data_IF_711846450124
#
_entry.id   IF_711846450124
#
_cell.length_a   1.000
_cell.length_b   1.000
_cell.length_c   1.000
_cell.angle_alpha   90.00
_cell.angle_beta   90.00
_cell.angle_gamma   90.00
#
_symmetry.space_group_name_H-M   'P 1'
#
loop_
_entity.id
_entity.type
_entity.pdbx_description
1 polymer ?
#
# COMPACT_ATOMS: atom_id res chain seq x y z
N UNK A 1 -22.85 -74.66 55.38
CA UNK A 1 -23.43 -73.67 54.10
C UNK A 1 -23.09 -72.44 54.49
N UNK A 2 -22.07 -72.14 53.94
CA UNK A 2 -21.27 -70.62 53.91
C UNK A 2 -21.56 -70.04 52.96
N UNK A 3 -22.66 -68.87 52.74
CA UNK A 3 -22.34 -68.06 51.78
C UNK A 3 -21.44 -66.81 51.75
N UNK A 4 -20.99 -67.00 50.20
CA UNK A 4 -19.67 -66.36 49.86
C UNK A 4 -20.41 -64.90 49.49
N UNK A 5 -20.59 -63.44 49.80
CA UNK A 5 -20.33 -62.53 49.47
C UNK A 5 -19.50 -61.90 48.70
N UNK A 6 -19.73 -61.68 46.96
CA UNK A 6 -18.92 -61.25 46.06
C UNK A 6 -19.39 -59.93 45.98
N UNK A 7 -18.44 -58.36 46.35
CA UNK A 7 -18.91 -57.25 46.80
C UNK A 7 -18.08 -57.42 44.78
N UNK A 8 -19.03 -56.16 44.21
CA UNK A 8 -18.91 -55.88 42.29
C UNK A 8 -18.19 -54.25 42.79
N UNK A 9 -17.30 -54.19 42.48
CA UNK A 9 -16.65 -52.90 42.67
C UNK A 9 -16.89 -52.36 41.18
N UNK A 10 -17.81 -51.20 40.97
CA UNK A 10 -17.63 -50.50 39.71
C UNK A 10 -16.73 -49.46 39.61
N UNK A 11 -15.42 -49.85 38.91
CA UNK A 11 -14.46 -48.97 38.45
C UNK A 11 -15.38 -47.67 37.24
N UNK A 12 -15.96 -46.94 37.75
CA UNK A 12 -16.19 -45.72 36.75
C UNK A 12 -14.96 -45.21 35.92
N UNK A 13 -14.60 -44.98 34.51
CA UNK A 13 -13.77 -44.58 34.08
C UNK A 13 -13.98 -42.49 34.40
N UNK A 14 -13.22 -42.10 34.99
CA UNK A 14 -13.61 -40.46 34.76
C UNK A 14 -12.73 -40.00 33.35
N UNK A 15 -13.53 -40.10 32.31
CA UNK A 15 -12.83 -39.19 31.27
C UNK A 15 -12.59 -37.53 31.11
N UNK A 16 -10.99 -37.68 31.99
CA UNK A 16 -10.85 -36.24 31.67
C UNK A 16 -10.85 -35.83 30.19
N UNK A 17 -11.58 -34.84 29.99
CA UNK A 17 -12.21 -34.31 28.40
C UNK A 17 -10.50 -32.71 29.06
N UNK A 18 -9.85 -33.55 28.24
CA UNK A 18 -8.54 -32.14 28.13
C UNK A 18 -9.51 -31.41 26.75
N UNK A 19 -10.14 -30.59 26.97
CA UNK A 19 -10.36 -29.23 26.03
C UNK A 19 -9.05 -28.24 25.98
N UNK A 20 -8.18 -28.86 24.57
CA UNK A 20 -7.39 -28.16 24.12
C UNK A 20 -8.01 -26.89 23.70
N UNK A 21 -7.73 -25.43 24.60
CA UNK A 21 -8.49 -24.50 23.68
C UNK A 21 -7.35 -24.31 22.82
N UNK A 22 -7.69 -24.34 21.70
CA UNK A 22 -6.63 -23.58 20.65
C UNK A 22 -6.72 -22.08 20.59
N UNK A 23 -5.84 -22.03 21.38
CA UNK A 23 -4.99 -20.46 21.48
C UNK A 23 -5.02 -19.98 19.64
N UNK A 24 -5.95 -19.40 18.73
CA UNK A 24 -5.86 -18.50 17.95
C UNK A 24 -4.56 -17.61 17.49
N UNK A 25 -3.67 -18.29 17.42
CA UNK A 25 -2.17 -18.17 16.92
C UNK A 25 -2.57 -16.46 16.01
N UNK A 26 -2.15 -15.05 17.09
CA UNK A 26 -2.03 -13.99 16.34
C UNK A 26 -1.53 -14.18 15.08
N UNK A 27 -2.20 -13.42 14.04
CA UNK A 27 -1.69 -13.17 12.47
C UNK A 27 -0.66 -12.24 12.58
N UNK A 28 0.51 -12.15 11.50
CA UNK A 28 1.50 -11.06 11.82
C UNK A 28 1.03 -10.18 11.44
N UNK A 29 1.39 -8.95 11.83
CA UNK A 29 1.00 -7.62 11.41
C UNK A 29 0.84 -7.28 9.93
N UNK A 30 -0.38 -6.42 9.24
CA UNK A 30 -0.42 -6.08 8.03
C UNK A 30 0.82 -4.95 7.77
N UNK A 31 1.31 -4.88 6.40
CA UNK A 31 2.06 -3.32 6.38
C UNK A 31 1.92 -3.37 4.67
N UNK A 32 1.72 -2.07 4.47
CA UNK A 32 1.18 -1.56 2.87
C UNK A 32 2.76 -0.42 2.79
N UNK A 33 2.79 -0.81 1.48
CA UNK A 33 3.23 0.63 0.96
C UNK A 33 3.05 1.03 -0.12
N UNK A 34 2.90 2.85 0.05
CA UNK A 34 2.11 3.26 -0.48
C UNK A 34 3.24 4.63 -1.51
N UNK A 35 3.52 4.38 -2.70
CA UNK A 35 4.38 5.14 -3.15
C UNK A 35 3.84 6.06 -4.75
N UNK A 36 4.52 7.01 -5.35
CA UNK A 36 4.22 7.68 -6.21
C UNK A 36 4.46 8.80 -6.16
N UNK A 37 3.65 9.78 -7.07
CA UNK A 37 3.43 11.42 -7.14
C UNK A 37 2.42 12.55 -6.49
N UNK A 38 1.99 13.31 -6.85
CA UNK A 38 0.71 14.01 -6.56
C UNK A 38 -0.09 13.70 -5.96
N UNK A 39 -0.65 12.68 -6.77
CA UNK A 39 -1.76 11.74 -6.54
C UNK A 39 -2.10 11.17 -5.25
N UNK A 40 -0.75 10.62 -5.08
CA UNK A 40 -0.64 9.48 -4.68
C UNK A 40 -0.10 10.29 -2.95
N UNK A 41 0.59 11.42 -3.03
CA UNK A 41 1.31 12.17 -2.13
C UNK A 41 -0.41 12.50 -1.47
N UNK A 42 -1.20 13.36 -2.10
CA UNK A 42 -2.87 13.47 -1.56
C UNK A 42 -2.75 14.90 -2.22
N UNK A 43 -3.93 15.48 -2.70
CA UNK A 43 -4.05 16.83 -3.23
C UNK A 43 -5.57 16.94 -3.17
N UNK A 44 -6.68 16.14 -2.88
CA UNK A 44 -7.41 16.49 -2.56
C UNK A 44 -8.01 17.02 -1.55
N UNK A 45 -8.95 18.35 -1.66
CA UNK A 45 -8.86 19.21 -0.18
C UNK A 45 -9.87 18.19 1.06
N UNK A 46 -9.35 18.40 2.16
CA UNK A 46 -10.05 17.71 2.90
C UNK A 46 -11.36 18.14 3.02
N UNK A 47 -11.90 19.55 2.92
CA UNK A 47 -13.51 19.93 2.98
C UNK A 47 -14.02 19.38 1.80
N UNK A 48 -13.53 18.67 0.93
CA UNK A 48 -14.27 17.51 0.11
C UNK A 48 -14.42 16.15 0.28
N UNK A 49 -13.57 15.57 1.75
CA UNK A 49 -13.61 14.60 2.11
C UNK A 49 -14.62 14.18 2.68
N UNK A 50 -14.88 12.56 2.30
CA UNK A 50 -15.98 11.39 2.77
C UNK A 50 -16.39 11.77 4.46
N UNK A 51 -17.44 11.97 5.05
CA UNK A 51 -17.32 11.84 6.51
C UNK A 51 -16.55 10.92 7.36
N UNK A 52 -16.81 9.98 6.51
CA UNK A 52 -15.95 8.45 7.50
C UNK A 52 -14.65 8.67 7.45
N UNK A 53 -14.27 9.91 6.96
CA UNK A 53 -12.43 9.66 7.17
C UNK A 53 -12.31 10.89 8.17
N UNK A 54 -13.36 11.74 8.53
CA UNK A 54 -13.04 12.11 9.65
C UNK A 54 -12.87 11.56 11.22
N UNK A 55 -13.49 10.34 11.69
CA UNK A 55 -13.49 9.72 12.47
C UNK A 55 -12.39 9.36 12.76
N UNK A 56 -11.28 9.55 12.06
CA UNK A 56 -9.66 9.15 12.31
C UNK A 56 -9.60 7.60 12.40
N UNK A 57 -8.28 7.02 12.77
CA UNK A 57 -8.23 5.90 12.96
C UNK A 57 -7.32 4.90 14.06
N UNK A 58 -8.32 3.84 14.32
CA UNK A 58 -7.95 3.16 15.38
C UNK A 58 -7.18 2.44 15.72
N UNK A 59 -6.41 1.63 14.64
CA UNK A 59 -5.55 0.91 14.37
C UNK A 59 -4.13 1.10 13.49
N UNK A 60 -4.39 1.69 12.40
CA UNK A 60 -3.26 2.84 11.59
C UNK A 60 -2.15 3.37 12.68
N UNK A 61 -1.11 2.76 12.10
CA UNK A 61 0.45 3.16 12.29
C UNK A 61 0.93 3.62 10.72
N UNK A 62 1.27 4.92 11.19
CA UNK A 62 1.56 5.46 9.80
C UNK A 62 2.93 5.99 9.87
N UNK A 63 3.96 5.75 8.46
CA UNK A 63 5.33 6.59 8.38
C UNK A 63 5.24 6.92 7.35
N UNK A 64 6.10 8.26 7.60
CA UNK A 64 6.08 9.06 5.57
C UNK A 64 7.33 9.28 6.01
N UNK A 65 8.19 8.32 5.00
CA UNK A 65 9.75 7.96 4.91
C UNK A 65 10.27 8.65 3.72
N UNK A 66 9.61 10.01 3.32
CA UNK A 66 10.26 10.60 1.84
C UNK A 66 10.81 11.95 3.10
N UNK A 67 10.09 12.23 4.08
CA UNK A 67 10.97 13.52 5.03
C UNK A 67 11.89 12.94 6.20
N UNK A 68 10.84 12.12 7.09
CA UNK A 68 11.45 11.81 7.76
C UNK A 68 11.62 10.16 7.83
N UNK A 69 13.02 9.95 7.46
CA UNK A 69 13.52 8.39 7.71
C UNK A 69 13.99 7.92 9.29
N UNK A 70 13.36 8.47 10.61
CA UNK A 70 13.43 7.88 11.48
C UNK A 70 13.24 6.53 12.28
N UNK A 71 12.43 5.96 11.18
CA UNK A 71 11.81 4.35 11.56
C UNK A 71 11.04 4.52 12.36
N UNK A 72 10.25 5.32 12.87
CA UNK A 72 9.32 5.23 13.96
C UNK A 72 7.73 5.62 13.19
N UNK A 73 6.57 4.62 13.75
CA UNK A 73 5.41 5.10 12.93
C UNK A 73 4.37 5.98 14.15
N UNK A 74 3.69 6.90 14.04
CA UNK A 74 2.86 7.77 14.57
C UNK A 74 1.41 7.40 14.58
N UNK A 75 0.65 8.12 15.26
CA UNK A 75 -0.97 8.18 15.08
C UNK A 75 -1.36 9.16 13.69
N UNK A 76 -2.05 8.65 12.67
CA UNK A 76 -2.34 9.72 11.79
C UNK A 76 -3.73 10.31 11.70
N UNK A 77 -3.74 11.52 11.26
CA UNK A 77 -4.70 12.55 11.38
C UNK A 77 -4.75 13.13 9.93
N UNK A 78 -5.75 13.40 9.35
CA UNK A 78 -5.85 14.35 8.23
C UNK A 78 -5.09 15.63 8.09
N UNK A 79 -4.84 16.20 7.43
CA UNK A 79 -4.13 17.09 7.12
C UNK A 79 -5.33 18.41 6.66
N UNK A 80 -4.52 19.67 5.81
CA UNK A 80 -5.66 20.17 4.39
C UNK A 80 -5.95 19.13 3.43
N UNK A 81 -5.20 18.07 3.22
CA UNK A 81 -5.60 17.29 2.51
C UNK A 81 -5.91 15.98 2.52
N UNK A 82 -6.22 14.87 1.31
CA UNK A 82 -6.15 13.45 1.50
C UNK A 82 -5.85 12.82 0.61
N UNK A 83 -5.58 12.10 0.66
CA UNK A 83 -5.35 10.72 -0.85
C UNK A 83 -5.98 9.64 -1.20
N UNK A 84 -5.65 8.97 -1.59
CA UNK A 84 -6.88 7.71 -1.80
C UNK A 84 -6.35 6.59 -0.67
N UNK A 85 -5.21 6.39 -0.25
CA UNK A 85 -4.64 5.35 0.88
C UNK A 85 -5.16 6.20 1.74
N UNK A 86 -5.69 6.68 2.27
CA UNK A 86 -6.72 7.20 3.70
C UNK A 86 -7.83 6.59 3.25
N UNK A 87 -8.64 6.85 2.40
CA UNK A 87 -9.63 5.90 2.06
C UNK A 87 -9.54 4.61 1.92
N UNK A 88 -8.49 3.89 1.47
CA UNK A 88 -8.08 2.36 1.47
C UNK A 88 -7.63 2.21 3.02
N UNK A 89 -7.13 2.49 4.08
CA UNK A 89 -6.86 2.71 5.28
C UNK A 89 -8.04 2.75 5.92
N UNK A 90 -8.80 3.83 5.88
CA UNK A 90 -10.07 3.64 6.70
C UNK A 90 -10.94 2.10 6.62
N UNK A 91 -10.86 1.54 5.54
CA UNK A 91 -11.78 0.70 5.33
C UNK A 91 -11.01 -0.69 5.86
N UNK A 92 -9.69 -0.42 5.94
CA UNK A 92 -8.97 -1.49 6.58
C UNK A 92 -9.11 -1.42 8.03
N UNK A 93 -8.98 -0.18 8.85
CA UNK A 93 -8.78 -0.01 9.88
C UNK A 93 -10.94 -0.65 10.79
N UNK A 94 -11.71 -0.24 9.66
CA UNK A 94 -13.05 -0.61 10.25
C UNK A 94 -12.89 -2.46 10.65
N UNK A 95 -12.06 -3.09 9.86
CA UNK A 95 -11.68 -4.79 10.35
C UNK A 95 -11.07 -4.81 11.02
N UNK A 96 -9.85 -3.94 10.99
CA UNK A 96 -8.69 -4.62 11.96
C UNK A 96 -9.21 -4.66 13.07
N UNK A 97 -8.23 -5.64 13.98
CA UNK A 97 -8.91 -6.23 15.57
C UNK A 97 -7.26 -5.87 16.04
N UNK A 98 -6.11 -5.72 15.17
CA UNK A 98 -4.94 -5.18 15.89
C UNK A 98 -4.49 -3.99 14.66
N UNK A 99 -3.16 -3.45 15.28
CA UNK A 99 -2.56 -2.52 14.37
C UNK A 99 -2.17 -3.11 13.47
N UNK A 100 -2.27 -2.28 12.13
CA UNK A 100 -1.57 -2.13 10.68
C UNK A 100 -1.04 -0.94 10.30
N UNK A 101 -0.01 -1.04 9.29
CA UNK A 101 1.31 -0.63 9.25
C UNK A 101 1.38 0.48 7.82
N UNK A 102 1.47 0.97 7.82
CA UNK A 102 1.88 1.97 6.32
C UNK A 102 2.92 2.77 6.16
N UNK A 103 3.59 2.65 5.56
CA UNK A 103 5.22 3.40 4.84
C UNK A 103 4.81 4.27 3.64
N UNK A 104 4.93 5.03 3.67
CA UNK A 104 4.49 5.86 2.15
C UNK A 104 5.45 6.99 2.19
N UNK A 105 6.12 6.75 1.14
CA UNK A 105 7.04 7.70 0.29
C UNK A 105 6.34 8.38 -0.96
N UNK A 106 5.78 9.21 -0.98
CA UNK A 106 5.12 10.17 -2.51
C UNK A 106 5.66 11.22 -2.37
N UNK A 107 6.02 12.36 -3.55
CA UNK A 107 6.43 13.37 -3.97
C UNK A 107 5.74 14.05 -5.48
N UNK A 108 5.18 15.60 -4.99
CA UNK A 108 4.49 15.71 -6.68
C UNK A 108 5.79 16.14 -8.00
N UNK A 109 4.89 15.93 -8.76
CA UNK A 109 5.82 16.08 -9.64
C UNK A 109 7.18 15.30 -9.95
N UNK A 110 7.18 13.97 -9.65
CA UNK A 110 8.29 13.50 -10.14
C UNK A 110 7.86 12.42 -10.78
N UNK A 111 8.91 12.06 -11.97
CA UNK A 111 9.17 11.28 -12.43
C UNK A 111 10.00 9.44 -12.02
N UNK A 112 9.80 8.72 -13.17
CA UNK A 112 10.62 7.15 -13.13
C UNK A 112 11.79 7.97 -14.15
N UNK A 113 11.26 8.32 -15.24
CA UNK A 113 12.70 8.42 -16.36
C UNK A 113 13.44 10.03 -16.17
N UNK A 114 13.91 9.80 -16.33
CA UNK A 114 15.74 10.72 -15.98
C UNK A 114 15.17 12.06 -16.84
N UNK A 115 15.78 13.23 -16.45
CA UNK A 115 15.33 14.28 -17.32
C UNK A 115 13.79 14.43 -17.48
N UNK A 116 12.76 14.36 -17.23
CA UNK A 116 11.02 14.41 -16.94
C UNK A 116 11.01 15.04 -15.91
N UNK A 117 11.74 14.98 -14.51
CA UNK A 117 11.68 15.32 -13.34
C UNK A 117 12.01 17.13 -13.34
N UNK A 118 11.25 18.02 -13.15
CA UNK A 118 11.62 19.25 -12.90
C UNK A 118 13.08 19.27 -12.28
N UNK A 119 13.52 20.51 -12.71
CA UNK A 119 15.27 20.51 -11.89
C UNK A 119 15.23 20.98 -10.37
N UNK A 120 15.78 19.99 -9.88
CA UNK A 120 16.00 20.20 -8.18
C UNK A 120 14.95 19.09 -7.61
N UNK A 121 14.48 18.60 -8.27
CA UNK A 121 13.26 17.69 -7.55
C UNK A 121 13.55 16.61 -7.77
N UNK A 122 13.45 15.09 -6.58
CA UNK A 122 13.92 14.08 -6.57
C UNK A 122 13.12 13.07 -7.47
N UNK A 123 13.63 12.05 -8.19
CA UNK A 123 13.10 11.25 -8.93
C UNK A 123 13.16 9.79 -8.40
N UNK A 124 11.96 8.82 -9.30
CA UNK A 124 12.14 7.48 -8.93
C UNK A 124 13.35 6.82 -10.01
N UNK A 125 14.05 6.74 -10.31
CA UNK A 125 14.70 5.99 -11.10
C UNK A 125 15.49 5.13 -10.44
N UNK A 126 15.70 3.90 -10.96
CA UNK A 126 16.11 2.51 -10.12
C UNK A 126 17.38 2.09 -10.71
N UNK A 127 17.97 2.88 -11.65
CA UNK A 127 19.17 2.13 -12.37
C UNK A 127 20.41 1.87 -11.29
N UNK A 128 21.40 0.57 -11.08
CA UNK A 128 21.97 0.56 -10.01
C UNK A 128 23.05 1.25 -10.30
N UNK A 129 23.87 1.85 -10.93
CA UNK A 129 24.93 2.66 -11.53
C UNK A 129 24.36 4.08 -10.87
N UNK A 130 23.47 4.55 -11.35
CA UNK A 130 23.02 5.85 -10.81
C UNK A 130 22.49 6.06 -9.42
N UNK A 131 22.02 4.57 -8.56
CA UNK A 131 21.72 4.66 -7.39
C UNK A 131 22.39 4.61 -6.34
N UNK A 132 24.19 4.07 -6.86
CA UNK A 132 24.82 4.16 -6.45
C UNK A 132 26.16 5.60 -5.99
N UNK A 133 25.14 6.48 -7.36
CA UNK A 133 25.99 7.73 -7.11
C UNK A 133 24.92 8.88 -6.58
N UNK A 134 24.01 8.29 -5.92
CA UNK A 134 22.64 9.83 -5.36
C UNK A 134 22.22 9.29 -4.12
N UNK A 135 22.14 9.86 -3.21
CA UNK A 135 21.40 9.90 -1.97
C UNK A 135 19.68 9.59 -1.60
N UNK A 136 19.06 8.97 -0.79
CA UNK A 136 18.24 9.18 -0.42
C UNK A 136 17.60 10.36 -0.41
N UNK A 137 16.27 11.01 -0.91
CA UNK A 137 16.20 12.52 -0.60
C UNK A 137 15.09 12.84 0.54
N UNK A 138 15.42 13.58 1.45
CA UNK A 138 14.76 13.97 2.26
C UNK A 138 15.20 15.29 2.59
N UNK A 139 13.97 16.23 3.77
CA UNK A 139 14.34 17.65 3.84
C UNK A 139 15.56 18.13 3.84
N UNK A 140 16.43 17.03 4.86
CA UNK A 140 18.15 17.86 5.19
C UNK A 140 19.03 17.82 4.67
N UNK A 141 19.45 16.72 3.39
CA UNK A 141 19.83 16.17 2.83
C UNK A 141 19.74 16.75 1.54
N UNK A 142 18.77 16.90 0.74
CA UNK A 142 19.02 17.53 -0.78
C UNK A 142 18.96 16.64 -2.03
N UNK A 143 19.09 15.30 -1.32
CA UNK A 143 19.10 13.92 -2.12
C UNK A 143 18.02 13.28 -3.03
N UNK A 144 18.30 12.21 -4.46
CA UNK A 144 17.55 12.72 -5.23
C UNK A 144 17.30 11.57 -5.74
N UNK A 145 17.17 10.44 -4.79
CA UNK A 145 16.68 9.23 -4.78
C UNK A 145 14.92 8.87 -4.05
N UNK A 146 14.22 8.92 -4.93
CA UNK A 146 12.95 8.45 -3.81
C UNK A 146 12.84 6.64 -3.49
N UNK A 147 13.41 6.26 -4.47
CA UNK A 147 13.55 5.18 -4.62
C UNK A 147 14.07 4.55 -3.67
N UNK A 148 15.13 5.12 -3.41
CA UNK A 148 16.16 5.02 -2.03
C UNK A 148 15.41 5.33 -0.71
N UNK A 149 14.98 6.78 -1.07
CA UNK A 149 14.00 7.36 0.27
C UNK A 149 12.79 5.94 0.90
N UNK A 150 11.87 5.40 -0.17
CA UNK A 150 11.47 4.25 -0.05
C UNK A 150 11.67 3.20 0.77
N UNK A 151 13.10 2.42 0.18
CA UNK A 151 13.79 0.89 0.45
C UNK A 151 14.30 1.53 1.64
N UNK A 152 15.18 2.30 1.66
CA UNK A 152 15.76 2.61 3.17
C UNK A 152 14.97 2.83 4.55
N UNK A 153 13.77 3.76 4.10
CA UNK A 153 12.49 4.09 5.02
C UNK A 153 11.98 3.27 5.81
N UNK A 154 11.83 2.15 4.80
CA UNK A 154 11.41 0.87 5.55
C UNK A 154 12.33 0.00 5.79
N UNK A 155 13.39 0.32 5.69
CA UNK A 155 14.10 -0.78 6.19
C UNK A 155 14.61 0.03 7.95
N UNK A 156 14.72 1.01 7.75
CA UNK A 156 14.58 1.77 8.89
C UNK A 156 12.93 1.15 10.10
N UNK A 157 12.28 1.39 9.12
CA UNK A 157 10.43 1.03 9.78
C UNK A 157 11.16 -0.46 10.31
N UNK A 158 11.43 -0.99 9.85
CA UNK A 158 11.59 -2.62 10.17
C UNK A 158 12.40 -3.07 10.91
N UNK A 159 13.69 -2.30 11.09
CA UNK A 159 14.86 -2.33 11.98
C UNK A 159 14.02 -1.95 13.40
N UNK A 160 13.64 -0.59 13.57
CA UNK A 160 13.21 -0.03 14.78
C UNK A 160 11.92 -0.46 15.51
N UNK A 161 10.81 -0.81 14.26
CA UNK A 161 9.22 -1.55 14.91
C UNK A 161 8.82 -2.71 14.27
N UNK A 162 9.19 -3.08 13.23
CA UNK A 162 8.56 -4.13 12.72
C UNK A 162 9.05 -5.33 13.07
N UNK A 163 10.09 -5.45 13.23
CA UNK A 163 11.17 -6.52 13.62
C UNK A 163 10.91 -7.03 15.21
N UNK A 164 10.09 -5.93 15.99
CA UNK A 164 9.82 -5.90 17.33
C UNK A 164 8.23 -6.59 18.02
N UNK A 165 7.81 -6.45 16.71
CA UNK A 165 6.38 -7.22 16.73
C UNK A 165 6.46 -8.77 17.40
N UNK A 166 5.59 -9.23 18.07
CA UNK A 166 6.16 -10.42 18.52
C UNK A 166 5.45 -11.71 17.89
N UNK A 167 4.22 -11.42 16.93
CA UNK A 167 3.72 -12.04 16.34
C UNK A 167 4.56 -11.81 14.17
N UNK A 168 5.65 -10.54 14.20
CA UNK A 168 6.17 -10.67 13.43
C UNK A 168 5.61 -9.83 12.56
N UNK A 169 5.67 -9.53 11.20
CA UNK A 169 4.75 -8.82 10.12
C UNK A 169 4.67 -9.26 8.81
N UNK A 170 3.81 -8.79 8.22
CA UNK A 170 3.79 -9.19 6.88
C UNK A 170 4.34 -8.33 5.75
N UNK A 171 4.76 -7.36 4.37
CA UNK A 171 4.61 -6.56 3.49
C UNK A 171 3.42 -7.52 2.78
N UNK A 172 2.16 -6.50 2.75
CA UNK A 172 1.28 -6.92 1.98
C UNK A 172 1.14 -6.56 0.43
N UNK A 173 1.17 -5.08 0.15
CA UNK A 173 1.41 -4.87 -1.46
C UNK A 173 2.20 -3.09 -1.45
N UNK A 174 2.35 -2.80 -2.48
CA UNK A 174 2.51 -1.52 -2.93
C UNK A 174 1.44 -0.64 -3.59
N UNK A 175 1.18 0.11 -3.15
CA UNK A 175 -0.05 0.94 -4.03
C UNK A 175 0.68 2.34 -4.69
N UNK A 176 0.51 1.81 -6.40
CA UNK A 176 1.44 3.19 -6.48
C UNK A 176 0.49 4.08 -7.67
N UNK A 177 0.78 5.25 -7.95
CA UNK A 177 0.04 5.88 -8.42
C UNK A 177 0.80 6.90 -9.11
N UNK A 178 1.23 7.05 -10.41
CA UNK A 178 2.15 7.85 -11.10
C UNK A 178 1.95 7.97 -12.84
N UNK A 179 2.71 8.74 -13.59
CA UNK A 179 2.56 8.38 -14.80
C UNK A 179 2.62 9.71 -15.77
N UNK A 180 1.84 10.99 -14.84
CA UNK A 180 1.37 11.82 -15.40
C UNK A 180 2.90 12.76 -16.13
N UNK A 181 4.45 12.62 -14.85
CA UNK A 181 5.41 13.54 -14.94
C UNK A 181 5.99 12.52 -15.98
N UNK A 182 5.87 11.57 -16.76
CA UNK A 182 6.89 10.91 -17.65
C UNK A 182 5.79 11.16 -19.19
N UNK A 183 4.89 11.78 -19.56
CA UNK A 183 3.73 12.05 -20.68
C UNK A 183 5.21 12.71 -21.55
N UNK A 184 6.06 12.93 -21.42
CA UNK A 184 7.01 13.61 -22.53
C UNK A 184 8.28 12.84 -22.70
N UNK A 185 8.50 11.55 -22.49
CA UNK A 185 9.51 10.50 -22.74
C UNK A 185 8.51 9.07 -22.79
N UNK A 186 7.59 8.75 -23.29
CA UNK A 186 6.79 7.51 -22.58
C UNK A 186 7.29 6.37 -23.31
N UNK A 187 8.33 6.56 -24.08
CA UNK A 187 8.93 4.95 -24.40
C UNK A 187 9.87 4.25 -23.04
N UNK A 188 10.73 4.91 -22.17
CA UNK A 188 11.19 4.78 -21.15
C UNK A 188 10.73 4.08 -20.03
N UNK A 189 9.39 4.56 -20.44
CA UNK A 189 8.43 4.10 -18.79
C UNK A 189 8.47 2.93 -18.79
N UNK A 190 8.02 2.22 -19.43
CA UNK A 190 7.69 0.87 -19.31
C UNK A 190 9.26 -0.33 -18.17
N UNK A 191 10.31 0.21 -19.52
CA UNK A 191 11.32 -0.81 -18.82
C UNK A 191 11.91 0.26 -17.26
N UNK A 192 11.94 1.45 -17.03
CA UNK A 192 12.64 2.09 -15.98
C UNK A 192 11.70 1.45 -14.43
N UNK A 193 10.06 1.55 -15.19
CA UNK A 193 9.09 1.31 -14.05
C UNK A 193 9.49 -0.06 -13.88
N UNK A 194 9.56 -0.79 -14.58
CA UNK A 194 9.74 -2.27 -14.66
C UNK A 194 10.98 -2.55 -13.58
N UNK A 195 11.85 -2.01 -13.70
CA UNK A 195 13.27 -1.58 -13.02
C UNK A 195 12.94 -1.23 -11.95
N UNK A 196 12.29 -0.06 -11.28
CA UNK A 196 12.01 0.26 -10.24
C UNK A 196 11.05 -1.02 -9.08
N UNK A 197 10.04 -1.79 -9.98
CA UNK A 197 9.38 -2.46 -9.46
C UNK A 197 10.57 -4.15 -8.44
N UNK A 198 11.42 -4.09 -9.54
CA UNK A 198 12.58 -4.83 -9.31
C UNK A 198 13.62 -4.89 -8.19
N UNK A 199 13.72 -3.48 -8.17
CA UNK A 199 14.77 -2.69 -7.05
C UNK A 199 13.64 -2.97 -5.47
N UNK A 200 12.59 -2.54 -6.00
CA UNK A 200 11.63 -1.98 -4.52
C UNK A 200 11.57 -3.37 -4.00
N UNK A 201 11.31 -4.62 -4.54
CA UNK A 201 11.00 -6.08 -4.60
C UNK A 201 12.50 -6.75 -3.97
N UNK A 202 13.44 -6.44 -4.21
CA UNK A 202 14.91 -6.47 -4.20
C UNK A 202 14.61 -6.43 -2.60
N UNK A 203 15.34 -4.95 -2.44
CA UNK A 203 15.53 -3.97 -0.96
C UNK A 203 14.23 -4.91 0.11
N UNK A 204 12.52 -4.68 -0.65
CA UNK A 204 12.32 -5.53 0.31
C UNK A 204 12.34 -6.68 0.92
N UNK A 205 12.94 -7.64 -0.35
CA UNK A 205 13.28 -8.97 0.37
C UNK A 205 14.49 -8.88 1.15
N UNK A 206 15.36 -8.09 0.72
CA UNK A 206 16.77 -8.09 1.59
C UNK A 206 16.27 -7.96 2.90
N UNK A 207 15.05 -6.92 3.45
CA UNK A 207 14.77 -6.73 4.75
C UNK A 207 14.30 -7.94 5.63
N UNK A 208 13.20 -8.33 4.59
CA UNK A 208 12.52 -9.12 5.52
C UNK A 208 13.03 -10.49 5.61
N UNK A 209 13.92 -11.52 4.54
CA UNK A 209 14.25 -12.68 4.49
C UNK A 209 13.08 -13.57 3.85
N UNK A 210 11.83 -13.04 3.37
CA UNK A 210 10.35 -13.83 3.22
C UNK A 210 10.77 -14.34 1.27
N UNK A 211 10.57 -15.34 0.95
CA UNK A 211 10.99 -15.75 -0.50
C UNK A 211 9.62 -15.21 -0.78
N UNK A 212 8.15 -14.70 -0.27
CA UNK A 212 7.40 -14.38 -1.31
C UNK A 212 7.35 -12.62 -1.42
N UNK A 213 8.08 -11.80 -0.95
CA UNK A 213 8.83 -10.42 -0.89
C UNK A 213 9.32 -10.13 -2.51
N UNK A 214 10.07 -11.22 -2.74
CA UNK A 214 10.54 -11.48 -4.50
C UNK A 214 9.43 -11.42 -5.35
N UNK A 215 8.15 -11.60 -4.98
CA UNK A 215 7.14 -11.50 -5.68
C UNK A 215 6.53 -10.51 -5.28
N UNK A 216 6.49 -9.16 -4.45
CA UNK A 216 5.63 -8.34 -3.35
C UNK A 216 4.50 -7.81 -4.12
N UNK A 217 3.20 -7.85 -4.19
CA UNK A 217 2.32 -7.49 -5.39
C UNK A 217 2.68 -5.41 -5.16
N UNK A 218 2.13 -5.28 -6.31
CA UNK A 218 2.35 -3.95 -7.40
C UNK A 218 0.63 -3.82 -7.54
N UNK A 219 0.29 -2.68 -7.08
CA UNK A 219 -1.36 -2.34 -7.45
C UNK A 219 -0.99 -0.75 -7.85
N UNK A 220 -1.26 -1.16 -9.24
CA UNK A 220 -0.86 0.22 -10.15
C UNK A 220 -2.29 1.08 -10.68
N UNK A 221 -2.63 2.39 -10.31
CA UNK A 221 -3.35 3.21 -10.82
C UNK A 221 -3.27 3.54 -11.94
N UNK A 222 -3.96 3.61 -13.09
CA UNK A 222 -3.36 4.48 -14.71
C UNK A 222 -4.09 5.98 -14.57
N UNK A 223 -3.31 6.96 -15.28
CA UNK A 223 -3.10 8.06 -15.41
C UNK A 223 -5.02 8.04 -16.01
N UNK A 224 -5.62 8.86 -15.48
CA UNK A 224 -6.87 9.55 -15.48
C UNK A 224 -6.97 9.81 -17.47
N UNK A 225 -7.27 9.75 -18.31
CA UNK A 225 -7.50 10.07 -19.75
C UNK A 225 -7.90 11.72 -19.76
N UNK A 226 -8.89 12.19 -18.47
CA UNK A 226 -9.62 14.06 -18.89
C UNK A 226 -8.01 14.61 -18.53
N UNK A 227 -7.21 13.84 -17.48
CA UNK A 227 -5.71 14.70 -17.15
C UNK A 227 -5.07 15.44 -18.40
N UNK A 228 -4.79 16.66 -18.14
CA UNK A 228 -3.79 17.29 -18.95
C UNK A 228 -2.17 16.56 -19.37
N UNK A 229 -2.14 15.79 -18.46
CA UNK A 229 -0.71 14.85 -18.50
C UNK A 229 -1.00 13.63 -18.86
N UNK A 230 -2.37 13.11 -19.47
CA UNK A 230 -2.63 11.99 -19.95
C UNK A 230 -1.28 11.44 -21.08
N UNK A 231 -1.00 10.56 -21.29
CA UNK A 231 0.00 9.92 -22.32
C UNK A 231 -0.67 8.20 -22.49
N UNK A 232 -1.55 8.26 -23.75
CA UNK A 232 -1.70 6.52 -24.10
C UNK A 232 -0.01 5.37 -24.05
N UNK A 233 0.64 6.04 -24.29
CA UNK A 233 1.83 5.15 -24.18
C UNK A 233 2.31 4.78 -22.47
N UNK A 234 1.76 5.86 -22.04
CA UNK A 234 2.60 5.83 -20.32
C UNK A 234 1.02 4.32 -19.61
N UNK A 235 -0.22 4.91 -20.02
CA UNK A 235 -1.38 3.87 -19.55
C UNK A 235 -0.95 2.42 -20.32
N UNK A 236 -0.68 2.56 -21.71
CA UNK A 236 -0.42 1.46 -22.69
C UNK A 236 0.92 -0.09 -21.55
N UNK A 237 2.29 1.29 -20.89
CA UNK A 237 3.17 0.36 -20.34
C UNK A 237 2.53 0.08 -19.17
N UNK A 238 1.67 0.36 -18.15
CA UNK A 238 1.35 0.36 -17.06
C UNK A 238 0.38 -0.83 -17.50
N UNK A 239 -0.22 -1.30 -18.29
CA UNK A 239 -1.18 -2.05 -18.74
C UNK A 239 -0.55 -3.72 -19.05
N UNK A 240 0.95 -3.34 -19.87
CA UNK A 240 2.01 -4.34 -20.20
C UNK A 240 2.91 -4.99 -19.09
N UNK A 241 2.94 -3.70 -18.32
CA UNK A 241 3.59 -4.44 -17.10
C UNK A 241 2.71 -5.79 -16.01
N UNK A 242 1.76 -5.03 -15.79
CA UNK A 242 0.42 -5.69 -15.58
C UNK A 242 0.03 -7.28 -16.13
N UNK A 243 0.36 -7.46 -17.62
CA UNK A 243 0.25 -8.24 -18.37
C UNK A 243 1.69 -9.41 -18.12
N UNK A 244 2.94 -8.86 -18.16
CA UNK A 244 4.13 -9.55 -17.96
C UNK A 244 4.92 -9.75 -16.84
N UNK A 245 4.79 -8.72 -15.66
CA UNK A 245 5.06 -9.01 -14.34
C UNK A 245 4.33 -9.96 -13.42
N UNK A 246 5.03 -10.53 -12.97
CA UNK A 246 4.51 -11.37 -12.02
C UNK A 246 3.60 -10.59 -10.52
N UNK A 247 2.27 -10.55 -10.25
CA UNK A 247 1.89 -9.66 -8.97
C UNK A 247 2.01 -8.15 -9.73
N UNK A 248 2.02 -7.58 -10.75
CA UNK A 248 1.65 -6.44 -11.24
C UNK A 248 0.31 -6.39 -11.30
N UNK A 249 -0.79 -5.26 -11.01
CA UNK A 249 -2.32 -5.52 -11.19
C UNK A 249 -2.63 -3.61 -11.35
N UNK A 250 -3.18 -3.90 -12.46
CA UNK A 250 -3.29 -2.52 -12.73
C UNK A 250 -5.32 -2.43 -12.29
N UNK A 251 -5.00 -1.23 -11.66
CA UNK A 251 -6.36 -0.75 -11.47
C UNK A 251 -6.65 0.48 -12.60
N UNK A 252 -7.52 -0.02 -13.17
CA UNK A 252 -8.38 1.29 -14.29
C UNK A 252 -8.97 2.38 -13.42
N UNK A 253 -8.07 3.81 -13.84
CA UNK A 253 -8.80 4.93 -13.51
C UNK A 253 -8.85 6.01 -14.48
N UNK A 254 -9.28 5.52 -15.92
CA UNK A 254 -9.68 6.61 -16.66
C UNK A 254 -10.68 6.93 -16.97
N UNK A 255 -11.49 7.25 -15.92
CA UNK A 255 -12.99 7.79 -16.08
C UNK A 255 -12.44 8.76 -14.59
N UNK A 256 -11.76 8.53 -13.73
CA UNK A 256 -11.52 9.63 -12.19
C UNK A 256 -11.76 10.88 -12.72
N UNK A 257 -12.40 11.41 -11.32
CA UNK A 257 -13.01 13.11 -11.59
C UNK A 257 -11.87 13.48 -11.57
N UNK A 258 -11.71 15.04 -11.56
CA UNK A 258 -10.42 15.99 -11.43
C UNK A 258 -10.87 17.13 -11.37
N UNK A 259 -9.93 17.36 -10.52
CA UNK A 259 -10.08 19.33 -9.79
C UNK A 259 -10.02 20.21 -11.24
N UNK A 260 -10.52 21.70 -10.80
CA UNK A 260 -10.52 22.33 -11.96
C UNK A 260 -8.82 22.80 -12.79
N UNK A 261 -7.75 21.99 -12.15
CA UNK A 261 -6.35 22.05 -12.39
C UNK A 261 -6.25 20.99 -13.50
N UNK A 262 -7.33 20.13 -13.92
CA UNK A 262 -7.14 18.68 -14.93
C UNK A 262 -5.99 18.21 -14.89
N UNK A 263 -5.70 17.85 -13.57
CA UNK A 263 -4.40 17.23 -13.20
C UNK A 263 -4.33 16.40 -12.00
N UNK A 264 -5.32 16.64 -10.63
CA UNK A 264 -5.30 16.53 -9.23
C UNK A 264 -6.35 15.76 -9.59
N UNK A 265 -6.80 14.39 -8.84
CA UNK A 265 -8.18 13.96 -8.52
C UNK A 265 -8.67 14.96 -7.37
N UNK A 266 -10.47 15.26 -7.66
CA UNK A 266 -11.34 15.89 -6.74
C UNK A 266 -11.01 14.75 -5.56
N UNK A 267 -12.50 15.06 -4.22
CA UNK A 267 -12.57 15.04 -3.43
C UNK A 267 -13.28 13.67 -4.11
N UNK A 268 -14.18 13.43 -5.07
CA UNK A 268 -15.04 11.97 -5.47
C UNK A 268 -14.10 11.45 -5.87
N UNK A 269 -12.79 11.81 -6.96
CA UNK A 269 -11.53 11.01 -7.49
C UNK A 269 -10.96 10.16 -6.58
N UNK A 270 -10.43 10.95 -5.67
CA UNK A 270 -9.98 10.37 -4.35
C UNK A 270 -10.73 9.09 -3.99
N UNK A 271 -11.55 9.36 -3.35
CA UNK A 271 -12.87 8.69 -2.74
C UNK A 271 -12.43 7.32 -4.28
N UNK A 272 -12.77 7.11 -5.41
CA UNK A 272 -13.16 6.65 -6.14
C UNK A 272 -11.54 5.32 -6.37
N UNK A 273 -10.71 6.37 -6.09
CA UNK A 273 -9.49 5.33 -6.33
C UNK A 273 -9.29 4.63 -5.19
N UNK A 274 -9.35 5.08 -4.20
CA UNK A 274 -9.11 4.57 -3.16
C UNK A 274 -9.75 3.01 -3.00
N UNK A 275 -11.38 3.06 -3.13
CA UNK A 275 -12.13 2.13 -2.92
C UNK A 275 -10.97 1.00 -4.21
N UNK A 276 -11.34 1.59 -5.74
CA UNK A 276 -10.66 0.79 -6.18
C UNK A 276 -9.45 -0.23 -5.80
N UNK A 277 -8.61 0.60 -5.54
CA UNK A 277 -7.34 0.08 -5.19
C UNK A 277 -7.97 -1.32 -3.76
N UNK A 278 -8.90 -0.55 -3.00
CA UNK A 278 -8.45 -1.99 -1.79
C UNK A 278 -9.63 -3.02 -2.27
N UNK A 279 -10.54 -2.96 -3.56
CA UNK A 279 -11.27 -3.79 -4.06
C UNK A 279 -10.03 -4.61 -4.73
N UNK A 280 -8.87 -4.48 -5.00
CA UNK A 280 -8.02 -5.15 -5.89
C UNK A 280 -7.24 -5.62 -4.45
N UNK A 281 -7.11 -5.27 -3.01
CA UNK A 281 -6.45 -6.11 -2.39
C UNK A 281 -6.80 -6.81 -1.69
N UNK A 282 -8.76 -6.38 -1.76
CA UNK A 282 -9.45 -7.35 -1.45
C UNK A 282 -9.54 -8.85 -2.24
N UNK A 283 -9.60 -8.53 -3.23
CA UNK A 283 -9.94 -9.75 -4.73
C UNK A 283 -8.64 -10.49 -4.42
N UNK A 284 -7.04 -10.00 -4.04
CA UNK A 284 -6.06 -10.23 -4.00
C UNK A 284 -5.91 -11.46 -2.38
N UNK A 285 -7.01 -11.07 -1.99
CA UNK A 285 -6.32 -11.59 -0.59
C UNK A 285 -5.38 -11.03 0.84
N UNK A 286 -5.22 -10.05 0.03
CA UNK A 286 -4.21 -8.99 0.99
C UNK A 286 -4.64 -8.43 2.11
N UNK A 287 -6.20 -7.50 1.79
CA UNK A 287 -6.56 -6.80 3.04
C UNK A 287 -8.48 -7.59 3.10
N UNK A 288 -8.38 -7.12 4.70
CA UNK A 288 -10.23 -7.73 4.96
C UNK A 288 -10.42 -6.25 5.15
N UNK A 289 -11.67 -6.10 4.24
CA UNK A 289 -11.90 -4.31 4.32
C UNK A 289 -13.77 -4.98 4.39
N UNK A 290 -14.75 -3.59 4.97
CA UNK A 290 -15.66 -3.79 5.14
C UNK A 290 -16.63 -4.03 3.92
N UNK A 291 -17.84 -4.11 4.06
CA UNK A 291 -18.95 -4.45 2.81
C UNK A 291 -19.04 -3.17 2.07
N UNK A 292 -19.26 -2.34 3.36
CA UNK A 292 -20.05 -0.94 2.43
C UNK A 292 -18.54 -0.12 1.70
N UNK A 293 -17.22 -0.51 1.40
CA UNK A 293 -16.15 -0.46 0.66
C UNK A 293 -16.43 -0.86 -0.90
N UNK A 294 -17.69 -1.53 -1.51
CA UNK A 294 -17.66 -1.67 -2.61
C UNK A 294 -18.30 -0.42 -3.39
N UNK A 295 -18.12 0.08 -4.59
CA UNK A 295 -18.61 0.80 -5.15
C UNK A 295 -20.25 0.04 -5.56
N UNK A 296 -21.22 0.95 -5.32
CA UNK A 296 -22.53 0.56 -5.86
C UNK A 296 -22.76 0.76 -7.49
N UNK A 297 -22.08 -0.03 -7.86
CA UNK A 297 -22.39 -0.31 -9.36
C UNK A 297 -23.62 -0.18 -9.94
N UNK A 298 -24.35 -0.18 -8.91
CA UNK A 298 -26.27 -0.43 -10.06
C UNK A 298 -26.69 0.26 -9.89
N UNK A 299 -26.04 1.96 -9.67
CA UNK A 299 -26.40 3.08 -9.63
C UNK A 299 -26.44 4.14 -10.92
N UNK A 300 -26.11 3.43 -12.01
CA UNK A 300 -26.12 3.71 -13.41
C UNK A 300 -26.99 3.54 -14.68
N UNK A 301 -27.50 2.46 -14.18
CA UNK A 301 -28.99 2.29 -15.18
C UNK A 301 -30.24 2.55 -14.88
N UNK A 302 -30.54 3.72 -14.87
CA UNK A 302 -32.09 4.34 -15.23
C UNK A 302 -32.25 5.50 -14.58
N UNK A 303 -31.54 6.88 -15.67
CA UNK A 303 -32.54 7.65 -16.17
C UNK A 303 -31.92 8.12 -17.52
#
# INVERSE_FOLDING_TARGET
MQRTNVIRLLLMPIAFALSATMASAQKPASVFIVAGQSNAEGRASTKECPHYLAKGYKHLKYAFVRTEQNGRFGHFSLGKTFAFCDVVNHFIDQKATTDFYVVKCAFGGTAITPAQTEAGKPIWYADSTWLAQNKPHNSTNGGMSLALSLTQGFEKCAEKTLSKLKEGYDVKAVLWHQGESDRSKPQQYYDNFKQLINFVRKEVYAVTGKEKDKRLPFIIGTVPRASRQYNPMIEEAQRKLGKELPNVHVVDLSDVSLQADVLHFDGKGTEVVGKRMLEKLVELGLADASADATPNTKACEAR
#
